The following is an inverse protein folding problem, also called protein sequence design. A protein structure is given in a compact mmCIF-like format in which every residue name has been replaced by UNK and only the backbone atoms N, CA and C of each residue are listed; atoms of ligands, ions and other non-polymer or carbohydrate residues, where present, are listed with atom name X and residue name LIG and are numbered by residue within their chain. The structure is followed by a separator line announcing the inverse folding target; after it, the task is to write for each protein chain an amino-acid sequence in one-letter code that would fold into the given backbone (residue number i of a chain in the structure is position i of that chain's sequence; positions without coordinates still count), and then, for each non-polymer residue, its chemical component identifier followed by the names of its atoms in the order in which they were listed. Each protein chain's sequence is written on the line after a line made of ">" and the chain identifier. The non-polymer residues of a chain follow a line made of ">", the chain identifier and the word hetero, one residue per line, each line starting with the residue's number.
data_IF_458948165749
#
_entry.id   IF_458948165749
#
_cell.length_a   1.000
_cell.length_b   1.000
_cell.length_c   1.000
_cell.angle_alpha   90.00
_cell.angle_beta   90.00
_cell.angle_gamma   90.00
#
_symmetry.space_group_name_H-M   'P 1'
#
loop_
_entity.id
_entity.type
_entity.pdbx_description
1 polymer ?
#
# COMPACT_ATOMS: atom_id res chain seq x y z
N UNK A 1 20.28 9.72 9.95
CA UNK A 1 18.75 9.45 9.86
C UNK A 1 18.42 10.98 10.73
N UNK A 2 17.75 11.62 10.74
CA UNK A 2 16.89 13.07 11.30
C UNK A 2 16.17 12.28 12.41
N UNK A 3 15.27 12.76 13.30
CA UNK A 3 14.43 12.02 14.61
C UNK A 3 13.23 11.94 13.54
N UNK A 4 12.69 12.40 12.74
CA UNK A 4 11.14 12.39 12.23
C UNK A 4 11.37 11.10 11.05
N UNK A 5 12.61 10.82 10.71
CA UNK A 5 12.25 9.45 9.76
C UNK A 5 12.62 8.29 10.21
N UNK A 6 11.66 6.72 9.77
CA UNK A 6 11.61 5.96 10.34
C UNK A 6 11.67 4.94 9.39
N UNK A 7 11.93 3.65 9.33
CA UNK A 7 12.65 2.29 8.50
C UNK A 7 11.62 1.59 8.07
N UNK A 8 11.26 0.94 7.08
CA UNK A 8 10.64 0.04 6.82
C UNK A 8 9.99 -0.77 7.98
N UNK A 9 10.56 -0.97 9.42
CA UNK A 9 9.83 -1.95 10.02
C UNK A 9 8.58 -1.19 10.94
N UNK A 10 9.06 0.06 10.77
CA UNK A 10 7.71 1.34 11.33
C UNK A 10 6.18 1.13 11.02
N UNK A 11 5.63 0.96 9.56
CA UNK A 11 5.52 0.82 8.81
C UNK A 11 4.30 0.40 9.67
N UNK A 12 2.71 1.19 9.82
CA UNK A 12 1.71 0.85 10.45
C UNK A 12 0.60 0.16 9.55
N UNK A 13 0.45 -0.92 9.70
CA UNK A 13 -0.40 -1.90 8.36
C UNK A 13 -1.77 -1.92 9.21
N UNK A 14 -1.76 -1.26 10.81
CA UNK A 14 -3.17 -1.89 11.60
C UNK A 14 -3.96 -0.01 11.06
N UNK A 15 -3.46 0.76 10.36
CA UNK A 15 -4.24 1.90 9.30
C UNK A 15 -5.02 1.00 8.62
N UNK A 16 -4.82 0.26 8.20
CA UNK A 16 -5.68 -0.29 7.21
C UNK A 16 -6.91 -1.04 7.75
N UNK A 17 -8.13 -0.76 7.08
CA UNK A 17 -9.60 -0.78 7.11
C UNK A 17 -10.22 -1.86 6.05
N UNK A 18 -11.10 -2.71 6.48
CA UNK A 18 -12.29 -3.25 6.05
C UNK A 18 -13.58 -2.98 5.42
N UNK A 19 -14.20 -3.00 4.95
CA UNK A 19 -15.95 -3.42 4.59
C UNK A 19 -15.98 -4.22 4.15
N UNK A 20 -17.36 -4.81 4.75
CA UNK A 20 -17.97 -6.11 4.32
C UNK A 20 -18.40 -6.02 2.24
N UNK A 21 -17.83 -7.28 1.68
CA UNK A 21 -17.63 -7.30 -0.04
C UNK A 21 -19.56 -7.47 0.45
N UNK A 22 -20.12 -6.69 -0.62
CA UNK A 22 -21.81 -7.02 -0.78
C UNK A 22 -22.16 -8.03 -2.02
N UNK A 23 -20.90 -8.74 -2.74
CA UNK A 23 -21.49 -9.54 -3.26
C UNK A 23 -20.66 -10.38 -3.56
N UNK A 24 -21.67 -11.74 -3.99
CA UNK A 24 -20.20 -12.89 -4.02
C UNK A 24 -19.87 -13.26 -5.17
N UNK A 25 -19.80 -12.43 -6.67
CA UNK A 25 -19.62 -12.08 -7.79
C UNK A 25 -18.36 -12.45 -8.00
N UNK A 26 -17.69 -12.68 -9.07
CA UNK A 26 -16.41 -12.73 -9.49
C UNK A 26 -16.33 -11.25 -10.02
N UNK A 27 -15.36 -10.24 -9.54
CA UNK A 27 -15.23 -8.94 -9.75
C UNK A 27 -13.70 -8.51 -9.50
N UNK A 28 -13.25 -7.35 -10.38
CA UNK A 28 -11.62 -6.89 -9.59
C UNK A 28 -12.56 -5.16 -9.55
N UNK A 29 -11.37 -4.26 -8.73
CA UNK A 29 -11.08 -3.60 -8.21
C UNK A 29 -9.83 -3.17 -8.77
N UNK A 30 -9.60 -1.69 -9.43
CA UNK A 30 -8.28 -1.44 -9.39
C UNK A 30 -8.06 0.41 -9.17
N UNK A 31 -7.24 0.21 -7.96
CA UNK A 31 -7.17 1.44 -7.61
C UNK A 31 -6.02 2.32 -7.87
N UNK A 32 -6.01 3.52 -8.25
CA UNK A 32 -4.97 4.24 -8.59
C UNK A 32 -4.23 5.35 -7.74
N UNK A 33 -3.39 4.93 -7.17
CA UNK A 33 -2.07 6.24 -6.04
C UNK A 33 -1.22 7.33 -6.65
N UNK A 34 -1.59 7.90 -7.22
CA UNK A 34 -0.92 8.75 -8.02
C UNK A 34 0.07 9.92 -7.64
N UNK A 35 -0.21 9.98 -6.15
CA UNK A 35 0.94 10.60 -5.23
C UNK A 35 1.91 9.67 -4.28
N UNK A 36 2.30 8.55 -4.92
CA UNK A 36 3.01 7.68 -4.09
C UNK A 36 4.89 8.01 -3.74
N UNK A 37 4.30 8.44 -2.76
CA UNK A 37 5.80 9.12 -1.77
C UNK A 37 6.64 8.54 -1.03
N UNK A 38 7.90 8.08 -1.23
CA UNK A 38 8.80 7.39 0.22
C UNK A 38 9.97 7.89 0.37
N UNK A 39 10.96 7.94 1.03
CA UNK A 39 12.24 7.76 1.32
C UNK A 39 13.39 6.74 0.57
N UNK A 40 14.21 7.11 -0.19
CA UNK A 40 15.10 6.23 -0.76
C UNK A 40 16.12 5.82 0.23
N UNK A 41 17.32 4.53 -0.15
CA UNK A 41 17.65 4.26 0.81
C UNK A 41 19.27 5.13 1.36
N UNK A 42 19.41 6.52 0.51
CA UNK A 42 19.97 7.93 0.81
C UNK A 42 18.72 8.83 1.42
N UNK A 43 18.01 8.60 1.89
CA UNK A 43 16.27 9.44 2.11
C UNK A 43 16.49 10.75 1.63
N UNK A 44 16.37 9.84 0.29
CA UNK A 44 16.01 11.47 -0.74
C UNK A 44 14.52 10.88 -1.16
N UNK A 45 13.70 11.99 -1.68
CA UNK A 45 12.44 11.81 -1.46
C UNK A 45 12.05 10.99 -2.82
N UNK A 46 11.64 9.63 -2.81
CA UNK A 46 11.18 9.28 -4.22
C UNK A 46 10.16 9.53 -4.42
N UNK A 47 9.32 9.35 -5.95
CA UNK A 47 7.95 9.82 -6.23
C UNK A 47 7.53 8.57 -6.98
N UNK A 48 6.54 8.56 -7.57
CA UNK A 48 5.78 7.31 -8.16
C UNK A 48 4.41 7.12 -8.21
N UNK A 49 3.80 6.44 -9.40
CA UNK A 49 2.71 6.02 -8.57
C UNK A 49 1.96 4.36 -8.92
N UNK A 50 1.38 4.05 -8.18
CA UNK A 50 1.06 2.56 -7.83
C UNK A 50 -0.37 2.14 -8.35
N UNK A 51 -0.44 1.53 -9.02
CA UNK A 51 -1.77 0.49 -9.62
C UNK A 51 -1.95 -0.55 -8.54
N UNK A 52 -2.80 -0.88 -8.36
CA UNK A 52 -3.46 -1.84 -7.20
C UNK A 52 -4.64 -2.26 -7.88
N UNK A 53 -4.27 -3.81 -8.44
CA UNK A 53 -5.81 -4.54 -8.65
C UNK A 53 -6.12 -5.53 -7.63
N UNK A 54 -7.35 -5.70 -7.13
CA UNK A 54 -7.74 -6.30 -6.30
C UNK A 54 -8.59 -7.22 -6.33
N UNK A 55 -8.85 -8.36 -6.03
CA UNK A 55 -9.76 -9.50 -6.25
C UNK A 55 -10.66 -9.83 -5.08
N UNK A 56 -11.52 -9.08 -4.65
CA UNK A 56 -12.15 -9.34 -3.48
C UNK A 56 -12.85 -10.50 -3.36
N UNK A 57 -12.90 -10.79 -1.79
CA UNK A 57 -13.29 -12.47 -1.26
C UNK A 57 -14.39 -12.02 -0.22
N UNK A 58 -14.32 -11.79 1.31
CA UNK A 58 -15.28 -11.58 2.07
C UNK A 58 -15.27 -10.00 2.46
N UNK A 59 -13.85 -9.21 2.02
CA UNK A 59 -13.98 -8.13 2.46
C UNK A 59 -13.03 -7.04 1.45
N UNK A 60 -13.77 -5.64 1.52
CA UNK A 60 -12.89 -5.21 0.01
C UNK A 60 -12.31 -4.07 0.98
N UNK A 61 -11.65 -3.43 0.87
CA UNK A 61 -10.70 -2.04 0.71
C UNK A 61 -11.70 -1.35 1.06
N UNK A 62 -11.26 -0.41 2.85
CA UNK A 62 -11.82 1.07 2.67
C UNK A 62 -10.51 1.86 2.24
N UNK A 63 -11.14 2.88 1.48
CA UNK A 63 -10.22 3.80 0.42
C UNK A 63 -9.23 4.81 1.48
N UNK A 64 -10.47 5.10 2.35
CA UNK A 64 -9.67 6.36 3.07
C UNK A 64 -8.73 6.03 3.79
N UNK A 65 -8.62 4.77 4.44
CA UNK A 65 -7.69 3.79 5.14
C UNK A 65 -6.43 4.04 4.29
N UNK A 66 -6.87 3.22 3.33
CA UNK A 66 -5.68 2.98 2.00
C UNK A 66 -4.55 4.19 2.09
N UNK A 67 -5.39 5.54 1.38
CA UNK A 67 -4.72 6.75 1.34
C UNK A 67 -4.11 6.94 2.86
N UNK A 68 -4.62 6.72 3.80
CA UNK A 68 -3.94 7.14 5.40
C UNK A 68 -2.85 6.42 5.59
N UNK A 69 -2.61 5.19 4.85
CA UNK A 69 -1.68 3.94 4.99
C UNK A 69 -0.58 4.30 3.79
N UNK A 70 -0.74 4.72 2.77
CA UNK A 70 0.12 5.43 2.07
C UNK A 70 0.89 6.57 2.35
N UNK A 71 -0.25 7.36 2.99
CA UNK A 71 0.59 8.72 3.83
C UNK A 71 1.96 8.68 4.14
N UNK A 72 1.88 7.41 5.11
CA UNK A 72 2.68 7.77 6.40
C UNK A 72 4.18 6.95 5.80
N UNK A 73 3.96 6.71 4.46
CA UNK A 73 5.36 6.30 3.65
C UNK A 73 6.38 7.26 3.81
N UNK A 74 5.89 8.54 3.55
CA UNK A 74 6.49 10.01 3.19
C UNK A 74 7.66 9.91 4.20
N UNK A 75 8.09 9.42 5.11
CA UNK A 75 8.66 9.45 6.11
C UNK A 75 9.66 8.05 6.37
N UNK A 76 9.22 6.97 5.53
CA UNK A 76 9.51 5.98 5.78
C UNK A 76 10.81 5.77 4.56
N UNK A 77 12.07 5.34 4.86
CA UNK A 77 13.49 4.98 4.65
C UNK A 77 13.27 3.05 3.99
N UNK A 78 12.85 3.50 3.00
CA UNK A 78 13.44 1.54 2.70
C UNK A 78 13.58 2.06 0.43
N UNK A 79 14.04 0.70 -0.16
CA UNK A 79 14.13 0.57 -1.08
C UNK A 79 12.81 0.58 -1.73
N UNK A 80 12.45 0.67 -2.93
CA UNK A 80 11.48 0.56 -3.80
C UNK A 80 10.86 -0.89 -3.77
N UNK A 81 11.93 -1.85 -4.56
CA UNK A 81 11.71 -3.26 -4.40
C UNK A 81 11.29 -4.11 -2.95
N UNK A 82 11.46 -3.64 -1.79
CA UNK A 82 11.23 -3.94 -0.84
C UNK A 82 9.95 -3.59 -0.36
N UNK A 83 9.65 -1.94 -0.78
CA UNK A 83 8.71 -1.49 -0.53
C UNK A 83 7.38 -2.03 -0.84
N UNK A 84 7.77 -2.61 -2.24
CA UNK A 84 6.46 -2.72 -3.15
C UNK A 84 6.00 -4.41 -2.35
N UNK A 85 6.77 -5.17 -2.12
CA UNK A 85 6.02 -6.36 -1.07
C UNK A 85 5.83 -6.32 0.00
N UNK A 86 6.23 -5.36 0.73
CA UNK A 86 5.71 -5.28 1.92
C UNK A 86 4.17 -4.96 1.73
N UNK A 87 4.40 -3.65 1.10
CA UNK A 87 2.47 -3.18 0.66
C UNK A 87 1.87 -4.67 0.62
N UNK A 88 2.23 -5.48 -0.07
CA UNK A 88 1.35 -6.76 -0.64
C UNK A 88 1.17 -7.76 0.27
N UNK A 89 2.63 -7.70 1.10
CA UNK A 89 2.33 -8.49 1.89
C UNK A 89 1.59 -8.01 3.35
N UNK A 90 1.37 -6.77 3.50
CA UNK A 90 0.35 -6.29 4.53
C UNK A 90 -1.30 -6.39 3.87
N UNK A 91 -1.45 -5.96 2.92
CA UNK A 91 -2.72 -5.95 1.84
C UNK A 91 -3.30 -7.58 2.25
N UNK A 92 -2.21 -8.34 1.49
CA UNK A 92 -3.26 -9.85 1.38
C UNK A 92 -2.81 -10.49 2.73
N UNK A 93 -2.37 -9.64 3.99
CA UNK A 93 -2.80 -10.22 5.81
C UNK A 93 -4.10 -9.61 5.95
N UNK A 94 -4.60 -8.44 5.57
CA UNK A 94 -5.52 -7.68 6.26
C UNK A 94 -6.73 -7.93 5.77
N UNK A 95 -6.79 -8.28 3.96
CA UNK A 95 -7.68 -8.20 3.34
C UNK A 95 -8.42 -9.52 3.01
N UNK A 96 -7.50 -10.70 3.01
CA UNK A 96 -7.25 -11.98 2.73
C UNK A 96 -8.19 -12.10 1.32
N UNK A 97 -7.85 -11.11 0.07
CA UNK A 97 -8.01 -11.43 -1.27
C UNK A 97 -7.76 -12.37 -2.01
N UNK A 98 -8.47 -13.16 -2.95
CA UNK A 98 -8.29 -14.10 -3.89
C UNK A 98 -6.85 -14.14 -4.48
N UNK A 99 -6.75 -12.57 -4.79
CA UNK A 99 -5.57 -12.26 -5.66
C UNK A 99 -5.23 -10.43 -5.40
N UNK A 100 -4.29 -10.18 -5.40
CA UNK A 100 -4.12 -8.98 -5.83
C UNK A 100 -2.46 -8.55 -6.38
N UNK A 101 -2.43 -7.92 -7.48
CA UNK A 101 -1.66 -7.48 -8.32
C UNK A 101 -1.34 -5.98 -8.19
N UNK A 102 0.21 -5.67 -7.53
CA UNK A 102 0.63 -4.33 -7.77
C UNK A 102 1.43 -4.14 -8.49
N UNK A 103 1.39 -2.72 -9.23
CA UNK A 103 2.31 -2.15 -10.52
C UNK A 103 2.89 -0.88 -9.89
N UNK A 104 4.06 -0.78 -9.55
CA UNK A 104 4.80 0.71 -9.47
C UNK A 104 5.62 1.03 -10.19
N UNK A 105 5.68 2.34 -10.79
CA UNK A 105 5.98 2.65 -11.53
C UNK A 105 6.53 4.50 -10.91
N UNK A 106 8.28 3.76 -10.96
CA UNK A 106 8.80 4.94 -10.10
C UNK A 106 9.37 5.94 -10.99
N UNK A 107 9.52 7.41 -10.70
CA UNK A 107 9.78 8.14 -11.66
C UNK A 107 10.92 9.13 -11.14
#
# INVERSE_FOLDING_TARGET
>A
MGPNVKTYKDIDKSILKSIPNPSKEAYEIMINIPEFTFLGVSEQPDFGVVYLTFYPKSKIIELKSLKQYTFQLRNIVVSYERLINIIYDHLMEIYEPDRIRIVMICH
#
